data_IF_751530183517
#
_entry.id   IF_751530183517
#
_cell.length_a   1.000
_cell.length_b   1.000
_cell.length_c   1.000
_cell.angle_alpha   90.00
_cell.angle_beta   90.00
_cell.angle_gamma   90.00
#
_symmetry.space_group_name_H-M   'P 1'
#
loop_
_entity.id
_entity.type
_entity.pdbx_description
1 polymer ?
#
# COMPACT_ATOMS: atom_id res chain seq x y z
N UNK A 1 -19.33 -2.22 7.76
CA UNK A 1 -18.11 -1.46 8.41
C UNK A 1 -17.01 -0.63 7.21
N UNK A 2 -17.54 0.57 6.81
CA UNK A 2 -16.86 1.31 5.85
C UNK A 2 -15.56 1.70 6.05
N UNK A 3 -14.23 1.67 5.14
CA UNK A 3 -12.89 2.33 5.12
C UNK A 3 -13.14 3.79 5.91
N UNK A 4 -14.07 4.34 5.72
CA UNK A 4 -14.48 6.00 6.25
C UNK A 4 -14.61 5.63 7.85
N UNK A 5 -15.28 4.56 8.50
CA UNK A 5 -15.31 4.43 9.90
C UNK A 5 -14.23 4.07 10.52
N UNK A 6 -13.45 3.29 10.02
CA UNK A 6 -11.65 2.69 10.01
C UNK A 6 -10.93 3.62 9.72
N UNK A 7 -10.88 4.75 9.42
CA UNK A 7 -10.07 5.81 9.03
C UNK A 7 -11.19 6.94 8.67
N UNK A 8 -10.94 8.15 9.74
CA UNK A 8 -11.90 8.73 10.38
C UNK A 8 -11.18 9.87 9.94
N UNK A 9 -9.83 10.29 9.53
CA UNK A 9 -9.06 11.34 9.34
C UNK A 9 -8.32 11.02 7.90
N UNK A 10 -8.87 10.33 7.08
CA UNK A 10 -8.14 9.49 6.03
C UNK A 10 -9.00 9.98 5.41
N UNK A 11 -8.72 10.87 4.26
CA UNK A 11 -10.06 11.15 2.65
C UNK A 11 -9.45 10.50 1.83
N UNK A 12 -10.01 9.33 0.78
CA UNK A 12 -9.84 8.57 -0.41
C UNK A 12 -10.29 9.01 -1.38
N UNK A 13 -9.52 9.31 -2.37
CA UNK A 13 -9.93 10.30 -3.63
C UNK A 13 -9.14 9.53 -5.15
N UNK A 14 -9.96 9.00 -5.70
CA UNK A 14 -9.42 8.52 -7.23
C UNK A 14 -9.60 9.71 -8.40
N UNK A 15 -9.03 8.74 -8.99
CA UNK A 15 -9.36 10.08 -10.42
C UNK A 15 -7.54 10.76 -10.45
N UNK A 16 -6.79 10.74 -9.47
CA UNK A 16 -5.54 11.16 -9.64
C UNK A 16 -4.43 10.68 -10.91
N UNK A 17 -3.97 11.87 -11.76
CA UNK A 17 -2.87 11.32 -12.69
C UNK A 17 -1.69 10.25 -11.92
N UNK A 18 -1.59 10.57 -10.74
CA UNK A 18 -0.74 9.87 -10.20
C UNK A 18 -1.29 9.37 -8.29
N UNK A 19 -0.35 8.39 -8.38
CA UNK A 19 -0.74 8.02 -7.21
C UNK A 19 -0.44 8.67 -5.97
N UNK A 20 -0.39 9.57 -4.36
CA UNK A 20 0.30 10.13 -4.24
C UNK A 20 -0.55 10.37 -2.10
N UNK A 21 0.30 10.46 -1.47
CA UNK A 21 -0.31 11.20 -0.12
C UNK A 21 0.03 12.60 0.36
N UNK A 22 -0.99 12.97 0.84
CA UNK A 22 -0.46 14.13 1.17
C UNK A 22 -0.82 14.44 2.56
N UNK A 23 -0.34 14.70 3.31
CA UNK A 23 -0.46 14.60 5.12
C UNK A 23 -1.00 15.70 5.36
N UNK A 24 -1.76 15.84 6.22
CA UNK A 24 -2.80 16.68 7.10
C UNK A 24 -1.82 17.73 7.79
N UNK A 25 -3.08 19.11 6.64
CA UNK A 25 -1.99 20.52 7.11
C UNK A 25 -2.71 22.02 7.31
N UNK A 26 -2.88 22.36 8.17
CA UNK A 26 -3.76 23.46 8.21
C UNK A 26 -5.10 23.38 8.50
N UNK A 27 -5.37 22.17 9.54
CA UNK A 27 -6.63 21.71 10.10
C UNK A 27 -7.44 20.32 8.85
N UNK A 28 -6.74 20.72 7.23
CA UNK A 28 -7.29 19.71 6.69
C UNK A 28 -6.79 18.61 7.08
N UNK A 29 -7.73 17.45 6.64
CA UNK A 29 -7.60 15.85 6.80
C UNK A 29 -6.41 15.34 5.81
N UNK A 30 -5.54 14.33 6.36
CA UNK A 30 -4.69 13.72 5.25
C UNK A 30 -5.52 13.23 3.78
N UNK A 31 -5.04 13.00 3.02
CA UNK A 31 -5.55 12.93 1.37
C UNK A 31 -4.93 11.35 0.83
N UNK A 32 -5.27 10.44 0.64
CA UNK A 32 -4.55 9.40 0.07
C UNK A 32 -5.56 9.44 -1.48
N UNK A 33 -4.60 9.78 -2.48
CA UNK A 33 -4.97 9.94 -3.70
C UNK A 33 -4.31 8.94 -4.58
N UNK A 34 -5.32 7.71 -5.19
CA UNK A 34 -5.02 6.59 -6.40
C UNK A 34 -5.61 7.17 -7.74
N UNK A 35 -5.05 6.32 -8.67
CA UNK A 35 -5.39 6.23 -9.61
C UNK A 35 -6.83 5.29 -10.34
N UNK A 36 -7.84 6.02 -10.28
CA UNK A 36 -9.41 5.31 -10.33
C UNK A 36 -9.79 4.28 -11.17
N UNK A 37 -9.21 3.87 -12.76
CA UNK A 37 -9.39 2.52 -13.12
C UNK A 37 -8.57 1.33 -12.41
N UNK A 38 -7.69 1.60 -11.35
CA UNK A 38 -7.21 0.13 -10.72
C UNK A 38 -7.36 0.10 -9.23
N UNK A 39 -8.50 -0.93 -8.89
CA UNK A 39 -7.97 -1.13 -7.31
C UNK A 39 -7.33 -1.60 -6.60
N UNK A 40 -6.66 -2.10 -7.30
CA UNK A 40 -5.03 -2.28 -6.32
C UNK A 40 -4.27 -1.24 -6.36
N UNK A 41 -4.56 0.00 -6.98
CA UNK A 41 -4.02 1.26 -6.43
C UNK A 41 -4.33 1.52 -5.27
N UNK A 42 -5.27 1.71 -5.07
CA UNK A 42 -6.08 2.04 -3.60
C UNK A 42 -5.32 1.13 -2.90
N UNK A 43 -5.66 0.09 -2.94
CA UNK A 43 -5.27 -0.91 -1.88
C UNK A 43 -3.29 -1.05 -2.15
N UNK A 44 -2.64 -0.63 -2.58
CA UNK A 44 -1.02 -0.06 -2.40
C UNK A 44 -0.76 0.99 -1.37
N UNK A 45 -1.68 1.76 -1.82
CA UNK A 45 -1.64 3.31 -1.28
C UNK A 45 -1.86 3.23 0.57
N UNK A 46 -3.18 2.23 0.26
CA UNK A 46 -3.55 2.09 1.86
C UNK A 46 -2.63 1.16 2.45
N UNK A 47 -1.74 0.00 1.95
CA UNK A 47 -0.61 -0.95 2.73
C UNK A 47 0.18 0.28 3.26
N UNK A 48 0.80 1.13 2.19
CA UNK A 48 1.65 2.33 2.51
C UNK A 48 1.36 2.93 4.01
N UNK A 49 -0.43 3.43 3.89
CA UNK A 49 -0.56 4.26 4.50
C UNK A 49 -0.85 3.34 5.98
N UNK A 50 -0.95 1.91 6.08
CA UNK A 50 -1.48 1.37 6.86
C UNK A 50 0.03 1.03 7.49
N UNK A 51 0.94 1.02 7.20
CA UNK A 51 2.26 0.89 7.91
C UNK A 51 3.25 1.64 8.18
N UNK A 52 2.87 3.00 7.77
CA UNK A 52 3.81 4.37 8.00
C UNK A 52 3.24 4.88 9.39
N UNK A 53 4.53 4.83 10.10
CA UNK A 53 4.12 5.35 11.78
C UNK A 53 3.72 6.54 11.92
N UNK A 54 3.08 7.35 13.03
CA UNK A 54 2.61 8.64 12.97
C UNK A 54 3.44 9.56 12.75
N UNK A 55 4.90 9.53 12.83
CA UNK A 55 5.92 10.50 12.43
C UNK A 55 5.73 10.49 10.31
N UNK A 56 5.81 9.42 10.08
CA UNK A 56 5.86 9.13 8.72
C UNK A 56 4.30 9.95 7.94
N UNK A 57 3.31 9.71 8.40
CA UNK A 57 1.99 10.34 8.35
C UNK A 57 1.85 12.06 8.68
N UNK A 58 2.69 12.41 9.02
CA UNK A 58 3.20 13.90 8.90
C UNK A 58 3.89 14.35 7.63
N UNK A 59 4.37 13.68 6.65
CA UNK A 59 5.40 14.24 5.62
C UNK A 59 4.60 13.49 4.32
N UNK A 60 4.02 14.23 3.39
CA UNK A 60 3.81 13.72 1.97
C UNK A 60 4.62 13.04 1.48
N UNK A 61 3.79 11.55 0.90
CA UNK A 61 4.33 10.91 0.28
C UNK A 61 4.96 9.63 1.52
N UNK A 62 4.61 9.70 2.94
CA UNK A 62 5.10 9.32 4.50
C UNK A 62 6.57 9.70 4.23
N UNK A 63 7.33 10.60 3.40
CA UNK A 63 8.74 10.62 3.37
C UNK A 63 9.48 9.58 2.55
N UNK A 64 8.77 9.20 1.73
CA UNK A 64 9.19 8.30 0.94
C UNK A 64 10.15 9.48 -0.45
N UNK A 65 11.26 8.31 -0.84
CA UNK A 65 11.94 9.66 -2.39
C UNK A 65 11.57 8.87 -3.45
N UNK A 66 10.89 9.65 -4.45
CA UNK A 66 10.67 9.02 -6.03
C UNK A 66 11.75 9.07 -6.01
N UNK A 67 12.31 7.61 -6.83
CA UNK A 67 13.19 7.47 -7.85
C UNK A 67 12.76 7.04 -9.40
N UNK A 68 13.11 8.14 -9.95
CA UNK A 68 12.97 8.41 -11.36
C UNK A 68 12.73 6.87 -12.39
N UNK A 69 12.37 6.83 -13.33
CA UNK A 69 12.23 5.27 -14.11
C UNK A 69 13.66 5.45 -14.17
N UNK A 70 14.58 4.18 -14.03
CA UNK A 70 15.82 3.40 -14.54
C UNK A 70 16.83 3.34 -13.75
N UNK A 71 16.44 2.69 -12.68
CA UNK A 71 17.17 1.98 -11.43
C UNK A 71 18.14 1.04 -11.80
N UNK A 72 19.26 0.85 -11.34
CA UNK A 72 20.54 0.14 -11.47
C UNK A 72 19.95 -1.12 -10.53
N UNK A 73 20.27 -2.32 -10.62
CA UNK A 73 20.28 -3.53 -9.66
C UNK A 73 20.04 -3.12 -8.38
N UNK A 74 21.23 -2.62 -7.67
CA UNK A 74 21.31 -2.32 -6.80
C UNK A 74 19.74 -1.25 -6.26
N UNK A 75 19.80 -0.49 -6.78
CA UNK A 75 18.60 0.33 -6.60
C UNK A 75 17.36 -0.33 -6.84
N UNK A 76 17.26 -1.22 -7.71
CA UNK A 76 15.61 -2.21 -7.59
C UNK A 76 15.79 -3.36 -6.40
N UNK A 77 17.06 -3.98 -5.51
CA UNK A 77 17.04 -4.36 -5.05
C UNK A 77 16.46 -3.79 -3.65
N UNK A 78 16.89 -2.75 -3.75
CA UNK A 78 16.42 -1.38 -2.30
C UNK A 78 15.19 -1.39 -2.57
N UNK A 79 14.80 -0.71 -3.50
CA UNK A 79 13.15 -0.59 -3.79
C UNK A 79 12.46 -1.92 -3.51
N UNK A 80 12.64 -3.61 -4.03
CA UNK A 80 11.83 -4.70 -3.89
C UNK A 80 11.62 -4.84 -2.10
N UNK A 81 13.44 -4.58 -1.44
CA UNK A 81 12.87 -4.49 -0.28
C UNK A 81 12.00 -3.95 0.97
N UNK A 82 12.10 -2.55 0.55
CA UNK A 82 11.17 -1.67 1.36
C UNK A 82 9.82 -1.95 0.59
N UNK A 83 9.60 -2.55 -0.55
CA UNK A 83 8.29 -2.81 -0.68
C UNK A 83 7.53 -3.79 -0.92
N UNK A 84 8.34 -5.12 0.02
CA UNK A 84 7.93 -6.64 0.22
C UNK A 84 6.81 -6.55 1.18
N UNK A 85 6.73 -5.79 2.59
CA UNK A 85 5.71 -5.72 3.55
C UNK A 85 4.39 -5.01 2.95
N UNK A 86 4.67 -3.48 2.38
CA UNK A 86 3.45 -3.07 1.58
C UNK A 86 3.06 -3.93 0.51
N UNK A 87 3.74 -4.90 -0.51
CA UNK A 87 2.97 -5.59 -1.03
C UNK A 87 2.37 -6.91 -0.55
N UNK A 88 2.81 -7.25 0.84
CA UNK A 88 2.33 -8.53 1.22
C UNK A 88 0.70 -8.10 2.09
N UNK A 89 0.77 -6.77 2.58
CA UNK A 89 -0.73 -6.06 3.29
C UNK A 89 -1.65 -6.18 1.86
N UNK A 90 -1.26 -5.39 0.70
CA UNK A 90 -1.98 -5.57 -0.04
C UNK A 90 -2.19 -7.13 -1.03
N UNK A 91 -1.50 -7.71 -0.83
CA UNK A 91 -1.83 -8.85 -1.13
C UNK A 91 -2.65 -9.42 0.14
N UNK A 92 -2.60 -9.44 0.77
CA UNK A 92 -3.73 -9.35 2.12
C UNK A 92 -5.12 -8.92 1.87
N UNK A 93 -5.37 -7.62 1.88
CA UNK A 93 -6.40 -7.05 1.25
C UNK A 93 -6.91 -7.21 -0.04
N UNK A 94 -6.16 -7.76 -1.13
CA UNK A 94 -6.45 -8.38 -2.44
C UNK A 94 -7.70 -9.44 -1.74
N UNK A 95 -7.01 -10.43 -1.40
CA UNK A 95 -7.39 -11.67 -1.14
C UNK A 95 -9.05 -11.72 -0.21
N UNK A 96 -9.11 -10.65 0.79
CA UNK A 96 -9.96 -9.85 1.53
C UNK A 96 -11.00 -9.62 0.70
N UNK A 97 -10.48 -9.21 -0.60
CA UNK A 97 -11.69 -8.52 -1.77
C UNK A 97 -12.04 -9.44 -2.90
N UNK A 98 -11.19 -10.54 -2.73
CA UNK A 98 -11.25 -11.94 -3.93
C UNK A 98 -10.57 -11.22 -5.10
N UNK A 99 -9.67 -10.00 -5.04
CA UNK A 99 -9.16 -9.19 -6.31
C UNK A 99 -7.70 -10.07 -6.49
N UNK A 100 -7.43 -10.44 -8.08
CA UNK A 100 -6.36 -10.83 -8.39
C UNK A 100 -5.19 -10.34 -7.81
N UNK A 101 -3.98 -10.60 -7.26
CA UNK A 101 -2.96 -9.97 -6.81
C UNK A 101 -1.68 -10.40 -7.67
N UNK A 102 -0.64 -9.08 -7.62
CA UNK A 102 0.63 -9.32 -9.10
C UNK A 102 1.17 -8.30 -8.26
N UNK A 103 2.17 -8.88 -7.93
CA UNK A 103 3.57 -7.96 -7.53
C UNK A 103 3.77 -7.07 -8.44
N UNK A 104 4.25 -5.63 -7.92
CA UNK A 104 4.62 -4.66 -8.87
C UNK A 104 6.42 -4.15 -8.35
N UNK A 105 6.64 -4.06 -9.53
CA UNK A 105 8.34 -3.87 -9.37
C UNK A 105 8.45 -2.67 -9.67
N UNK A 106 8.20 -1.69 -10.35
CA UNK A 106 7.87 -0.27 -10.70
C UNK A 106 9.02 -0.06 -11.41
N UNK A 107 9.37 -1.50 -11.92
CA UNK A 107 9.93 -1.03 -13.34
C UNK A 107 9.90 -1.70 -15.31
N UNK A 108 9.53 -0.66 -16.02
CA UNK A 108 8.73 -0.85 -17.22
C UNK A 108 9.79 -1.85 -17.91
N UNK A 109 11.13 -1.85 -17.66
CA UNK A 109 12.53 -2.87 -18.28
C UNK A 109 11.69 -4.36 -18.61
N UNK A 110 10.93 -5.05 -18.15
CA UNK A 110 10.13 -5.96 -17.90
C UNK A 110 10.97 -7.36 -17.54
N UNK A 111 11.74 -6.99 -16.24
CA UNK A 111 12.91 -7.88 -15.62
C UNK A 111 11.84 -8.34 -14.70
N UNK A 112 11.90 -9.85 -14.17
CA UNK A 112 11.21 -10.54 -13.37
C UNK A 112 11.83 -10.05 -11.98
N UNK A 113 10.72 -10.40 -11.15
CA UNK A 113 10.75 -10.02 -9.38
C UNK A 113 11.93 -11.27 -8.78
N UNK A 114 12.85 -10.28 -8.10
CA UNK A 114 14.05 -11.15 -7.67
C UNK A 114 13.17 -12.17 -6.67
N UNK A 115 14.18 -13.33 -6.49
CA UNK A 115 13.33 -14.24 -5.62
C UNK A 115 13.59 -13.68 -4.18
N UNK A 116 14.86 -13.12 -3.85
CA UNK A 116 14.15 -12.33 -2.47
C UNK A 116 13.10 -11.60 -2.31
N UNK A 117 12.64 -11.11 -2.69
CA UNK A 117 11.70 -9.86 -2.92
C UNK A 117 10.20 -11.04 -2.76
N UNK A 118 9.92 -11.98 -3.65
CA UNK A 118 8.76 -13.03 -3.83
C UNK A 118 8.83 -13.88 -2.27
N UNK A 119 9.85 -13.88 -1.55
CA UNK A 119 10.26 -14.56 -0.49
C UNK A 119 9.36 -13.94 0.44
N UNK A 120 10.45 -12.08 0.61
CA UNK A 120 9.87 -11.62 1.76
C UNK A 120 8.69 -10.96 1.97
N UNK A 121 7.89 -10.76 0.43
CA UNK A 121 6.62 -10.50 0.10
C UNK A 121 5.47 -11.35 1.23
N UNK A 122 5.92 -12.97 0.90
CA UNK A 122 5.03 -13.87 1.03
C UNK A 122 5.22 -14.12 2.44
N UNK A 123 6.53 -13.70 2.93
CA UNK A 123 6.44 -13.54 4.28
C UNK A 123 5.76 -12.79 5.10
N UNK A 124 5.81 -11.23 4.44
CA UNK A 124 4.73 -9.71 4.92
C UNK A 124 3.51 -10.26 4.89
N UNK A 125 2.84 -11.54 4.33
CA UNK A 125 1.69 -11.68 3.63
C UNK A 125 1.55 -12.67 4.90
N UNK A 126 2.19 -13.20 5.11
CA UNK A 126 1.55 -14.14 6.88
C UNK A 126 2.11 -13.19 7.92
N UNK A 127 2.85 -12.85 8.27
CA UNK A 127 2.25 -11.65 8.71
C UNK A 127 1.53 -10.88 8.66
N UNK A 128 0.88 -10.39 7.84
CA UNK A 128 -0.44 -9.67 7.80
C UNK A 128 -2.10 -10.33 8.31
N UNK A 129 -1.82 -12.23 8.10
CA UNK A 129 -2.31 -12.96 8.48
C UNK A 129 -2.97 -13.04 9.95
N UNK A 130 -1.18 -12.97 11.16
CA UNK A 130 -1.26 -13.72 11.96
C UNK A 130 -1.39 -13.07 12.74
N UNK A 131 -0.52 -11.48 12.57
CA UNK A 131 -0.33 -10.45 13.66
C UNK A 131 -0.24 -9.01 12.94
N UNK A 132 -0.94 -8.64 11.99
CA UNK A 132 -1.31 -7.45 11.47
C UNK A 132 -1.01 -6.46 12.37
N UNK A 133 -0.12 -4.82 12.05
CA UNK A 133 -0.46 -4.11 12.85
C UNK A 133 -1.66 -3.33 12.86
N UNK A 134 -1.56 -2.82 14.28
CA UNK A 134 -3.13 -2.07 14.70
C UNK A 134 -3.57 -1.48 13.40
N UNK A 135 -3.07 -0.52 12.46
CA UNK A 135 -3.79 0.59 11.70
C UNK A 135 -4.39 -0.86 10.38
N UNK A 136 -3.44 -1.75 10.17
CA UNK A 136 -3.92 -3.03 8.62
C UNK A 136 -4.30 -3.98 9.46
N UNK A 137 -4.96 -4.75 10.53
CA UNK A 137 -5.66 -5.32 11.22
C UNK A 137 -7.26 -4.89 10.69
N UNK A 138 -7.25 -3.42 11.74
CA UNK A 138 -8.71 -2.67 11.54
C UNK A 138 -8.72 -2.48 9.81
N UNK A 139 -8.48 -2.23 8.61
CA UNK A 139 -8.61 -1.64 7.62
C UNK A 139 -8.84 -3.59 6.82
N UNK A 140 -8.04 -4.65 7.40
CA UNK A 140 -8.55 -5.81 6.75
C UNK A 140 -9.73 -6.50 7.46
N UNK A 141 -9.77 -6.20 8.25
CA UNK A 141 -11.51 -6.43 9.47
C UNK A 141 -12.41 -5.62 8.27
N UNK A 142 -12.59 -4.49 7.89
CA UNK A 142 -13.67 -3.85 7.19
C UNK A 142 -13.76 -4.17 5.99
N UNK A 143 -12.58 -4.51 5.56
CA UNK A 143 -12.59 -5.37 4.03
C UNK A 143 -12.93 -6.32 4.08
N UNK A 144 -12.94 -7.27 4.58
CA UNK A 144 -13.16 -8.93 4.93
C UNK A 144 -14.73 -8.61 4.84
N UNK A 145 -14.87 -7.63 5.96
CA UNK A 145 -16.85 -7.69 5.96
C UNK A 145 -17.46 -7.24 4.64
N UNK A 146 -16.89 -6.50 3.76
CA UNK A 146 -17.52 -6.22 2.40
C UNK A 146 -17.90 -7.30 1.77
N UNK A 147 -16.70 -8.52 1.65
CA UNK A 147 -17.00 -9.35 1.16
C UNK A 147 -18.05 -10.64 1.67
N UNK A 148 -18.11 -10.08 2.39
CA UNK A 148 -19.49 -11.60 3.53
C UNK A 148 -20.50 -11.09 2.82
N UNK A 149 -21.31 -10.10 1.91
CA UNK A 149 -22.55 -10.05 1.79
C UNK A 149 -22.68 -10.64 -0.33
#
# INVERSE_FOLDING_TARGET
MTLSNVLPDLIIKGGAEEPFYEAAKDGKKATLYFRDNYPRSLLHELSHFCLSGDKRRKLDDFGYWYFPCGRTEEEQLLFEKVEARPQGLEKAMCAALGIKFSPSLDDFSGKPASESFLQQLEMAYQEMLISAPPTASKVLVALSALNSY
#
